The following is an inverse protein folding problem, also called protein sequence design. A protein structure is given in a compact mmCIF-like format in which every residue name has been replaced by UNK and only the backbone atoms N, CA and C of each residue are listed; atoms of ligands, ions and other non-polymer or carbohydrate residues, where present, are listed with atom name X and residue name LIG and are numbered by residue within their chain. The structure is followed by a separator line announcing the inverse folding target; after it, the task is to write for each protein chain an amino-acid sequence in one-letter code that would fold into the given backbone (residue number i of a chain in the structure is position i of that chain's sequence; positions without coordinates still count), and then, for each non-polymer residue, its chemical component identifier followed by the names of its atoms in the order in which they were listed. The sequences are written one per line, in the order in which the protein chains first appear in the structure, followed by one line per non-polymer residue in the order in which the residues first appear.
data_IF_128026177476
#
_entry.id   IF_128026177476
#
_cell.length_a   1.000
_cell.length_b   1.000
_cell.length_c   1.000
_cell.angle_alpha   90.00
_cell.angle_beta   90.00
_cell.angle_gamma   90.00
#
_symmetry.space_group_name_H-M   'P 1'
#
loop_
_entity.id
_entity.type
_entity.pdbx_description
1 polymer ?
#
# COMPACT_ATOMS: atom_id res chain seq x y z
N UNK A 1 7.47 35.86 17.41
CA UNK A 1 6.41 35.18 17.18
C UNK A 1 6.38 35.15 15.61
N UNK A 2 6.38 36.31 14.61
CA UNK A 2 6.13 36.43 13.28
C UNK A 2 6.85 35.16 12.19
N UNK A 3 8.42 34.92 12.77
CA UNK A 3 9.36 34.54 12.02
C UNK A 3 9.81 33.08 12.33
N UNK A 4 8.77 33.10 13.98
CA UNK A 4 9.22 31.58 14.28
C UNK A 4 7.58 30.89 13.42
N UNK A 5 6.47 31.26 13.31
CA UNK A 5 5.16 31.03 12.51
C UNK A 5 5.84 30.91 11.09
N UNK A 6 6.62 31.53 10.59
CA UNK A 6 6.95 31.30 9.32
C UNK A 6 8.05 30.15 9.36
N UNK A 7 8.78 29.74 10.25
CA UNK A 7 9.70 28.44 10.02
C UNK A 7 9.01 27.59 10.18
N UNK A 8 8.06 27.60 11.09
CA UNK A 8 7.21 26.48 11.60
C UNK A 8 6.50 26.00 10.28
N UNK A 9 6.15 27.15 9.60
CA UNK A 9 5.09 26.86 8.14
C UNK A 9 5.92 26.07 7.35
N UNK A 10 6.78 26.67 6.78
CA UNK A 10 7.64 26.01 6.15
C UNK A 10 8.55 24.81 6.41
N UNK A 11 8.73 24.69 8.07
CA UNK A 11 9.21 22.83 8.08
C UNK A 11 7.99 21.81 8.32
N UNK A 12 6.62 22.45 8.21
CA UNK A 12 5.66 21.58 8.08
C UNK A 12 5.62 21.35 6.89
N UNK A 13 5.25 22.38 5.91
CA UNK A 13 4.93 21.78 4.49
C UNK A 13 6.11 21.00 3.48
N UNK A 14 7.70 21.06 4.20
CA UNK A 14 8.15 20.29 3.78
C UNK A 14 8.35 18.75 4.07
N UNK A 15 7.73 18.90 5.62
CA UNK A 15 7.31 17.30 6.00
C UNK A 15 6.19 16.72 5.54
N UNK A 16 5.33 17.56 5.12
CA UNK A 16 3.75 17.27 4.39
C UNK A 16 4.03 16.73 3.18
N UNK A 17 4.94 17.77 2.24
CA UNK A 17 5.43 17.33 1.20
C UNK A 17 6.48 16.02 1.19
N UNK A 18 7.35 15.95 1.56
CA UNK A 18 7.91 14.48 1.67
C UNK A 18 6.94 13.37 1.79
N UNK A 19 6.52 13.47 3.31
CA UNK A 19 5.21 12.24 3.26
C UNK A 19 3.79 11.86 2.00
N UNK A 20 3.96 13.20 1.74
CA UNK A 20 2.67 12.97 0.26
C UNK A 20 3.65 12.28 -0.80
N UNK A 21 4.74 12.79 -0.95
CA UNK A 21 5.93 11.70 -2.17
C UNK A 21 5.66 10.90 -1.66
N UNK A 22 6.38 10.47 -0.77
CA UNK A 22 6.17 8.38 -0.19
C UNK A 22 5.10 7.62 -0.64
N UNK A 23 3.91 8.19 0.30
CA UNK A 23 2.61 7.70 -0.42
C UNK A 23 1.95 7.49 -1.80
N UNK A 24 2.59 8.62 -2.77
CA UNK A 24 2.48 8.59 -4.07
C UNK A 24 3.22 7.38 -4.89
N UNK A 25 4.63 7.17 -4.19
CA UNK A 25 5.23 5.76 -4.49
C UNK A 25 4.89 4.70 -4.28
N UNK A 26 3.99 4.86 -2.48
CA UNK A 26 3.35 3.46 -2.34
C UNK A 26 1.90 3.19 -3.13
N UNK A 27 1.21 3.91 -3.69
CA UNK A 27 -0.02 4.02 -4.29
C UNK A 27 0.84 3.47 -5.92
N UNK A 28 1.53 3.66 -6.46
CA UNK A 28 2.66 3.11 -7.63
C UNK A 28 2.89 1.86 -7.82
N UNK A 29 3.42 1.44 -6.81
CA UNK A 29 3.60 0.63 -6.00
C UNK A 29 1.85 -0.77 -6.01
N UNK A 30 1.36 0.19 -5.41
CA UNK A 30 0.60 -0.79 -5.30
C UNK A 30 -0.58 -0.85 -6.30
N UNK A 31 -0.52 -0.40 -7.00
CA UNK A 31 -0.87 -0.31 -8.90
C UNK A 31 -0.13 -1.85 -9.68
N UNK A 32 0.95 -1.74 -8.98
CA UNK A 32 1.84 -2.81 -9.84
C UNK A 32 1.63 -3.98 -9.39
N UNK A 33 1.36 -4.08 -8.20
CA UNK A 33 1.50 -5.17 -7.30
C UNK A 33 -0.21 -5.49 -7.79
N UNK A 34 -1.40 -4.89 -7.80
CA UNK A 34 -2.52 -5.36 -8.40
C UNK A 34 -2.67 -5.80 -9.28
N UNK A 35 -2.34 -5.17 -10.53
CA UNK A 35 -1.99 -5.46 -12.07
C UNK A 35 -1.28 -7.03 -11.94
N UNK A 36 -0.07 -6.98 -11.15
CA UNK A 36 0.54 -8.58 -11.30
C UNK A 36 -0.66 -9.53 -11.06
N UNK A 37 -1.22 -9.15 -9.74
CA UNK A 37 -1.33 -10.64 -9.48
C UNK A 37 -2.93 -10.73 -10.02
N UNK A 38 -3.57 -9.57 -10.70
CA UNK A 38 -4.64 -9.70 -11.41
C UNK A 38 -4.35 -10.62 -13.02
N UNK A 39 -2.89 -10.30 -13.70
CA UNK A 39 -2.36 -10.84 -14.96
C UNK A 39 -1.95 -12.45 -13.80
N UNK A 40 -1.31 -12.71 -13.22
CA UNK A 40 -1.10 -14.16 -12.54
C UNK A 40 -2.15 -15.25 -12.11
N UNK A 41 -3.05 -14.61 -11.84
CA UNK A 41 -4.52 -15.30 -11.80
C UNK A 41 -5.41 -15.44 -13.07
N UNK A 42 -5.00 -14.73 -13.90
CA UNK A 42 -5.81 -14.70 -15.71
C UNK A 42 -4.84 -15.64 -16.16
N UNK A 43 -3.35 -15.65 -15.97
CA UNK A 43 -2.46 -16.95 -16.98
C UNK A 43 -2.56 -18.13 -15.96
N UNK A 44 -2.93 -18.14 -14.87
CA UNK A 44 -2.70 -19.48 -14.20
C UNK A 44 -3.62 -20.04 -13.57
N UNK A 45 -4.69 -19.57 -13.61
CA UNK A 45 -6.41 -19.93 -13.04
C UNK A 45 -5.94 -19.81 -11.18
N UNK A 46 -4.79 -19.30 -10.82
CA UNK A 46 -4.69 -19.74 -9.04
C UNK A 46 -3.89 -17.83 -9.02
N UNK A 47 -4.30 -17.68 -7.57
CA UNK A 47 -3.32 -16.88 -6.83
C UNK A 47 -1.57 -16.95 -6.48
N UNK A 48 -0.85 -15.81 -7.03
CA UNK A 48 0.30 -16.30 -6.55
C UNK A 48 0.68 -16.16 -4.36
N UNK A 49 1.85 -16.96 -4.31
CA UNK A 49 2.04 -17.42 -3.14
C UNK A 49 2.76 -15.86 -2.87
N UNK A 50 2.95 -15.68 -1.57
CA UNK A 50 3.68 -14.50 -0.82
C UNK A 50 4.87 -14.78 -1.07
N UNK A 51 5.49 -15.78 -1.38
CA UNK A 51 7.36 -15.61 -1.89
C UNK A 51 7.21 -15.29 -3.16
N UNK A 52 5.88 -15.86 -4.23
CA UNK A 52 6.42 -15.19 -5.98
C UNK A 52 5.96 -13.57 -5.57
N UNK A 53 5.16 -13.07 -4.90
CA UNK A 53 4.86 -11.73 -4.50
C UNK A 53 6.52 -10.76 -4.31
N UNK A 54 6.76 -11.71 -3.27
CA UNK A 54 7.74 -10.68 -2.48
C UNK A 54 9.06 -11.10 -3.53
N UNK A 55 9.24 -12.04 -4.44
CA UNK A 55 10.24 -12.27 -5.60
C UNK A 55 10.41 -11.33 -6.61
N UNK A 56 9.12 -10.72 -7.17
CA UNK A 56 8.99 -10.14 -8.52
C UNK A 56 8.85 -8.66 -7.55
N UNK A 57 8.71 -8.12 -6.25
CA UNK A 57 8.64 -6.94 -5.85
C UNK A 57 9.35 -6.82 -4.49
N UNK A 58 11.01 -6.06 -4.77
CA UNK A 58 11.45 -6.26 -3.36
C UNK A 58 10.99 -5.16 -2.43
N UNK A 59 10.24 -4.47 -2.57
CA UNK A 59 9.78 -3.52 -1.46
C UNK A 59 8.77 -4.74 -0.12
N UNK A 60 8.62 -5.66 -1.39
CA UNK A 60 7.84 -6.39 0.12
C UNK A 60 8.99 -7.07 1.17
N UNK A 61 10.35 -6.99 0.66
CA UNK A 61 11.21 -7.78 1.95
C UNK A 61 11.79 -6.41 2.45
N UNK A 62 11.80 -5.62 1.53
CA UNK A 62 12.79 -4.40 2.81
C UNK A 62 11.57 -3.30 3.59
N UNK A 63 10.25 -3.27 2.63
CA UNK A 63 9.32 -2.64 4.11
C UNK A 63 8.17 -3.73 4.70
N UNK A 64 8.82 -3.21 6.15
CA UNK A 64 7.75 -3.52 7.20
C UNK A 64 6.72 -2.64 7.27
N UNK A 65 5.64 -3.26 6.39
CA UNK A 65 4.33 -2.67 6.74
C UNK A 65 3.48 -3.07 5.58
N UNK A 66 3.73 -3.52 4.16
CA UNK A 66 3.00 -4.63 3.50
C UNK A 66 2.82 -5.63 4.13
N UNK A 67 1.36 -6.24 3.84
CA UNK A 67 0.68 -6.93 4.33
C UNK A 67 -0.36 -8.29 3.50
N UNK A 68 -0.24 -9.31 3.21
CA UNK A 68 -0.68 -10.18 2.22
C UNK A 68 -1.47 -11.62 2.72
N UNK A 69 -2.65 -11.60 2.53
CA UNK A 69 -3.47 -12.26 3.08
C UNK A 69 -4.36 -12.90 2.03
N UNK A 70 -4.19 -14.13 2.50
CA UNK A 70 -5.09 -15.67 1.47
C UNK A 70 -5.89 -15.69 2.33
N UNK A 71 -7.46 -15.57 1.66
CA UNK A 71 -8.48 -16.17 2.39
C UNK A 71 -9.32 -17.62 0.62
N UNK A 72 -8.55 -18.53 1.58
CA UNK A 72 -8.48 -20.16 1.06
C UNK A 72 -9.88 -20.28 0.80
N UNK A 73 -11.24 -19.58 1.48
CA UNK A 73 -12.89 -20.10 1.27
C UNK A 73 -13.36 -19.39 0.04
N UNK A 74 -12.63 -18.18 -0.33
CA UNK A 74 -13.77 -17.38 -1.58
C UNK A 74 -12.29 -17.27 -2.36
N UNK A 75 -11.50 -17.71 -3.08
CA UNK A 75 -9.93 -18.18 -3.58
C UNK A 75 -9.77 -16.63 -4.14
N UNK A 76 -9.62 -15.62 -2.49
CA UNK A 76 -9.27 -14.12 -2.89
C UNK A 76 -7.92 -13.97 -1.87
N UNK A 77 -7.08 -13.20 -2.39
CA UNK A 77 -5.97 -12.31 -1.84
C UNK A 77 -6.52 -11.20 -1.30
N UNK A 78 -6.08 -10.49 -0.11
CA UNK A 78 -6.15 -9.34 0.68
C UNK A 78 -4.86 -8.30 0.59
N UNK A 79 -4.32 -7.71 0.13
CA UNK A 79 -3.18 -7.08 0.07
C UNK A 79 -3.52 -5.75 0.69
N UNK A 80 -2.56 -5.33 2.08
CA UNK A 80 -2.89 -4.04 2.50
C UNK A 80 -1.82 -3.08 2.57
N UNK A 81 -1.50 -2.34 2.45
CA UNK A 81 -0.38 -0.82 2.41
C UNK A 81 -0.31 0.10 3.18
N UNK A 82 0.73 0.53 4.05
CA UNK A 82 0.74 1.64 4.74
C UNK A 82 0.58 3.22 3.82
N UNK A 83 -0.25 4.09 4.76
CA UNK A 83 -0.33 5.13 4.27
C UNK A 83 -0.20 6.30 5.10
N UNK A 84 0.61 7.44 4.92
CA UNK A 84 0.49 8.79 6.00
C UNK A 84 -0.70 10.03 5.80
N UNK A 85 -0.99 10.00 4.81
CA UNK A 85 -1.66 10.50 4.40
C UNK A 85 -3.12 10.15 3.37
N UNK A 86 -4.51 10.07 3.74
CA UNK A 86 -5.46 10.08 2.55
C UNK A 86 -5.49 10.74 1.57
N UNK A 87 -5.14 10.02 0.93
CA UNK A 87 -4.68 10.31 -0.67
C UNK A 87 -6.19 10.01 -1.04
N UNK A 88 -6.45 10.79 -2.12
CA UNK A 88 -7.84 10.42 -3.15
C UNK A 88 -7.17 9.21 -4.42
N UNK A 89 -7.59 8.04 -4.86
CA UNK A 89 -7.20 7.71 -5.24
C UNK A 89 -6.35 6.40 -5.75
N UNK A 90 -5.93 6.41 -4.30
CA UNK A 90 -5.41 5.00 -3.78
C UNK A 90 -5.98 4.24 -3.91
N UNK A 91 -5.01 2.89 -4.38
CA UNK A 91 -6.40 1.23 -5.09
C UNK A 91 -7.09 0.68 -3.36
N UNK A 92 -7.79 0.05 -3.74
CA UNK A 92 -8.26 -0.49 -2.65
C UNK A 92 -9.49 0.47 -1.54
N UNK A 93 -9.88 0.30 -0.77
CA UNK A 93 -9.89 0.53 0.33
C UNK A 93 -9.75 1.09 1.53
N UNK A 94 -9.81 2.28 1.84
CA UNK A 94 -9.04 2.74 3.56
C UNK A 94 -9.65 1.60 4.79
N UNK A 95 -8.83 1.49 5.40
CA UNK A 95 -9.12 0.92 6.68
C UNK A 95 -8.38 1.39 7.68
N UNK A 96 -8.31 1.22 8.72
CA UNK A 96 -7.49 1.27 9.75
C UNK A 96 -6.37 -0.48 9.96
N UNK A 97 -5.22 -0.15 10.20
CA UNK A 97 -4.05 -1.00 10.00
C UNK A 97 -4.82 -2.13 11.45
N UNK A 98 -4.55 -3.13 10.67
CA UNK A 98 -5.07 -4.37 11.50
C UNK A 98 -3.93 -4.77 12.28
N UNK A 99 -2.44 -4.33 11.98
CA UNK A 99 -1.58 -4.90 12.69
C UNK A 99 -0.52 -4.26 12.61
N UNK A 100 -0.49 -2.84 13.04
CA UNK A 100 0.34 -1.62 12.87
C UNK A 100 -0.16 -0.26 13.31
N UNK A 101 0.72 0.26 14.54
CA UNK A 101 -0.12 1.70 14.76
C UNK A 101 0.47 2.77 13.36
N UNK A 102 -0.20 2.45 12.28
CA UNK A 102 -0.07 2.92 11.10
C UNK A 102 -1.96 3.75 11.25
N UNK A 103 -1.29 5.00 11.18
CA UNK A 103 -2.88 6.00 10.95
C UNK A 103 -3.69 5.78 9.71
N UNK A 104 -3.45 5.22 9.01
CA UNK A 104 -4.00 5.00 7.26
C UNK A 104 -3.66 3.83 7.07
N UNK A 105 -4.42 3.07 6.55
CA UNK A 105 -3.70 2.10 5.31
C UNK A 105 -4.98 1.55 4.41
N UNK A 106 -4.73 1.18 2.82
CA UNK A 106 -5.83 0.47 2.13
C UNK A 106 -5.74 -0.67 1.70
N UNK A 107 -6.54 -1.63 1.62
CA UNK A 107 -6.93 -3.00 1.15
C UNK A 107 -7.07 -2.86 0.14
N UNK A 108 -6.40 -3.92 -0.80
CA UNK A 108 -6.74 -4.30 -2.28
C UNK A 108 -7.28 -5.31 -2.06
N UNK A 109 -8.13 -5.97 -2.66
CA UNK A 109 -8.83 -7.35 -2.46
C UNK A 109 -9.22 -7.56 -4.29
N UNK A 110 -8.58 -8.68 -4.19
CA UNK A 110 -8.57 -9.84 -5.54
C UNK A 110 -9.17 -11.24 -5.68
N UNK A 111 -10.44 -11.31 -6.10
CA UNK A 111 -10.79 -12.56 -6.22
C UNK A 111 -10.31 -13.48 -7.80
N UNK A 112 -10.08 -14.72 -7.13
CA UNK A 112 -9.49 -15.18 -8.64
C UNK A 112 -10.51 -16.50 -8.68
N UNK A 113 -11.62 -16.50 -9.79
CA UNK A 113 -12.40 -17.49 -9.81
C UNK A 113 -11.35 -19.10 -10.46
#
# INVERSE_FOLDING_TARGET
MKLFMIICAIVFSIITSYLAFKDFLRIEDAIEVERYVKTYCADRRKLPSLREVSNKFEFFKKENGWYYFLNFSSNEVSIQYPMNLPLPGAPGRMKLSEFAPVIYANSIRIACP
#
